data_IF_828546234870
#
_entry.id   IF_828546234870
#
_cell.length_a   1.000
_cell.length_b   1.000
_cell.length_c   1.000
_cell.angle_alpha   90.00
_cell.angle_beta   90.00
_cell.angle_gamma   90.00
#
_symmetry.space_group_name_H-M   'P 1'
#
loop_
_entity.id
_entity.type
_entity.pdbx_description
1 polymer ?
#
# COMPACT_ATOMS: atom_id res chain seq x y z
N UNK A 1 17.81 32.76 22.89
CA UNK A 1 16.15 31.79 22.86
C UNK A 1 15.49 31.66 21.48
N UNK A 2 15.32 32.94 20.25
CA UNK A 2 14.96 32.65 19.34
C UNK A 2 15.27 31.50 18.27
N UNK A 3 16.74 31.17 18.35
CA UNK A 3 17.56 30.10 17.34
C UNK A 3 17.37 29.04 17.71
N UNK A 4 17.29 28.89 19.24
CA UNK A 4 16.72 27.26 19.47
C UNK A 4 15.62 26.96 19.41
N UNK A 5 14.38 27.88 19.44
CA UNK A 5 12.84 28.04 18.81
C UNK A 5 12.81 27.31 17.47
N UNK A 6 13.75 27.76 16.40
CA UNK A 6 14.00 27.50 14.98
C UNK A 6 13.94 26.11 14.63
N UNK A 7 14.96 25.51 15.47
CA UNK A 7 15.84 24.57 15.68
C UNK A 7 14.89 23.55 15.93
N UNK A 8 13.72 23.33 16.82
CA UNK A 8 12.88 22.64 17.82
C UNK A 8 11.72 22.88 16.21
N UNK A 9 10.85 23.95 16.09
CA UNK A 9 10.44 23.57 14.80
C UNK A 9 10.61 22.54 13.51
N UNK A 10 11.82 22.96 12.99
CA UNK A 10 12.28 22.52 11.97
C UNK A 10 12.34 20.51 12.35
N UNK A 11 12.93 20.65 13.61
CA UNK A 11 12.83 19.02 13.91
C UNK A 11 11.27 18.45 14.23
N UNK A 12 10.58 19.56 14.46
CA UNK A 12 8.82 18.77 14.55
C UNK A 12 8.59 18.61 13.05
N UNK A 13 8.94 19.59 12.15
CA UNK A 13 8.43 19.11 11.11
C UNK A 13 8.83 17.93 10.22
N UNK A 14 10.40 18.19 10.22
CA UNK A 14 10.85 16.53 9.84
C UNK A 14 10.08 15.72 10.31
N UNK A 15 9.66 15.43 11.91
CA UNK A 15 9.40 14.40 11.74
C UNK A 15 7.88 13.92 11.37
N UNK A 16 7.14 14.73 11.53
CA UNK A 16 6.01 14.86 10.46
C UNK A 16 6.13 14.20 9.50
N UNK A 17 6.96 15.24 8.53
CA UNK A 17 7.36 14.73 7.26
C UNK A 17 8.06 13.23 6.91
N UNK A 18 8.69 12.21 7.45
CA UNK A 18 8.71 11.16 7.87
C UNK A 18 7.74 10.29 7.95
N UNK A 19 6.94 10.87 9.18
CA UNK A 19 6.08 9.83 9.55
C UNK A 19 4.79 10.18 8.44
N UNK A 20 4.22 10.84 7.67
CA UNK A 20 3.77 10.18 6.65
C UNK A 20 4.06 9.66 5.48
N UNK A 21 5.23 9.38 5.54
CA UNK A 21 5.96 8.14 4.34
C UNK A 21 5.66 6.89 5.43
N UNK A 22 6.34 6.85 6.28
CA UNK A 22 6.04 5.48 6.86
C UNK A 22 4.38 5.44 6.90
N UNK A 23 3.44 6.54 7.74
CA UNK A 23 2.25 5.74 7.76
C UNK A 23 1.19 5.53 6.38
N UNK A 24 1.99 5.93 5.30
CA UNK A 24 0.77 5.17 3.85
C UNK A 24 1.76 3.80 4.26
N UNK A 25 2.97 2.88 4.31
CA UNK A 25 3.20 1.82 4.45
C UNK A 25 3.39 1.00 5.37
N UNK A 26 3.20 1.69 6.59
CA UNK A 26 2.71 0.36 8.05
C UNK A 26 0.92 0.46 8.24
N UNK A 27 0.28 2.11 8.20
CA UNK A 27 -1.01 2.06 8.99
C UNK A 27 -1.89 1.97 7.44
N UNK A 28 -1.60 1.50 6.11
CA UNK A 28 -2.69 0.82 5.61
C UNK A 28 -3.52 1.92 5.04
N UNK A 29 -2.57 2.61 3.82
CA UNK A 29 -3.44 2.73 2.73
C UNK A 29 -3.57 0.87 2.00
N UNK A 30 -4.77 1.00 1.88
CA UNK A 30 -5.67 -0.08 1.30
C UNK A 30 -4.66 0.03 -0.07
N UNK A 31 -4.50 -1.65 -0.56
CA UNK A 31 -3.77 -1.57 -2.01
C UNK A 31 -4.68 -0.66 -3.02
N UNK A 32 -4.10 -0.75 -3.83
CA UNK A 32 -4.78 0.62 -5.00
C UNK A 32 -6.17 -0.75 -5.32
N UNK A 33 -6.74 0.12 -6.03
CA UNK A 33 -7.99 -0.12 -7.09
C UNK A 33 -7.48 -1.09 -8.43
N UNK A 34 -7.48 -2.24 -8.77
CA UNK A 34 -7.01 -3.07 -9.83
C UNK A 34 -7.17 -2.46 -11.25
N UNK A 35 -8.24 -1.41 -11.33
CA UNK A 35 -8.49 -0.47 -11.76
C UNK A 35 -7.98 0.60 -12.71
N UNK A 36 -6.97 1.34 -11.55
CA UNK A 36 -5.88 2.11 -11.47
C UNK A 36 -4.52 1.35 -13.13
N UNK A 37 -4.89 -0.11 -13.06
CA UNK A 37 -4.14 -0.69 -13.62
C UNK A 37 -4.41 -1.66 -14.49
N UNK A 38 -5.23 -1.46 -15.22
CA UNK A 38 -5.73 -2.26 -16.00
C UNK A 38 -5.23 -3.30 -17.01
N UNK A 39 -4.07 -2.60 -18.08
CA UNK A 39 -3.16 -3.31 -17.96
C UNK A 39 -2.56 -4.71 -18.30
N UNK A 40 -2.41 -4.66 -16.50
CA UNK A 40 -2.01 -5.79 -16.34
C UNK A 40 -3.17 -6.93 -15.18
N UNK A 41 -4.36 -6.23 -14.90
CA UNK A 41 -4.68 -6.71 -14.13
C UNK A 41 -6.17 -7.65 -14.97
N UNK A 42 -6.24 -6.71 -15.91
CA UNK A 42 -8.00 -7.36 -16.53
C UNK A 42 -7.97 -8.61 -17.17
N UNK A 43 -6.78 -9.32 -17.60
CA UNK A 43 -6.28 -10.62 -17.88
C UNK A 43 -6.86 -11.94 -17.66
N UNK A 44 -6.12 -11.05 -15.75
CA UNK A 44 -5.60 -11.98 -14.82
C UNK A 44 -6.13 -12.04 -13.63
N UNK A 45 -6.84 -10.77 -13.37
CA UNK A 45 -7.45 -10.96 -11.88
C UNK A 45 -8.99 -11.06 -12.23
N UNK A 46 -9.23 -12.51 -11.84
CA UNK A 46 -10.83 -12.51 -12.23
C UNK A 46 -11.46 -13.31 -10.93
N UNK A 47 -10.82 -13.83 -10.72
CA UNK A 47 -10.60 -14.45 -9.03
C UNK A 47 -9.92 -14.15 -8.42
N UNK A 48 -10.53 -14.26 -6.63
CA UNK A 48 -9.61 -13.84 -5.71
C UNK A 48 -7.94 -15.28 -5.50
N UNK A 49 -8.21 -15.91 -5.96
CA UNK A 49 -7.21 -16.90 -5.82
C UNK A 49 -6.03 -16.23 -7.06
N UNK A 50 -6.65 -15.55 -8.02
CA UNK A 50 -5.71 -15.05 -9.17
C UNK A 50 -4.70 -14.19 -8.39
N UNK A 51 -5.62 -12.93 -7.89
CA UNK A 51 -4.12 -12.35 -6.97
C UNK A 51 -3.01 -12.68 -6.26
N UNK A 52 -3.79 -14.15 -5.46
CA UNK A 52 -2.48 -15.02 -4.81
C UNK A 52 -1.12 -15.37 -5.42
N UNK A 53 -1.91 -15.80 -7.07
CA UNK A 53 -0.27 -15.96 -7.92
C UNK A 53 0.56 -15.51 -7.73
N UNK A 54 0.62 -13.97 -7.84
CA UNK A 54 1.36 -12.97 -7.90
C UNK A 54 1.89 -12.08 -7.22
N UNK A 55 0.69 -12.48 -6.26
CA UNK A 55 0.76 -11.18 -4.96
C UNK A 55 0.96 -12.03 -3.35
N UNK A 56 0.74 -13.17 -3.34
CA UNK A 56 1.51 -14.27 -2.15
C UNK A 56 2.81 -13.95 -1.64
N UNK A 57 3.06 -13.96 -0.42
CA UNK A 57 4.51 -13.63 0.18
C UNK A 57 5.27 -14.73 0.34
N UNK A 58 4.91 -15.72 0.09
CA UNK A 58 5.45 -16.92 0.07
C UNK A 58 5.98 -17.52 -1.35
N UNK A 59 5.19 -17.14 -2.21
CA UNK A 59 5.22 -17.43 -3.78
C UNK A 59 5.83 -16.68 -4.77
N UNK A 60 7.40 -16.17 -4.61
CA UNK A 60 7.76 -15.48 -5.57
C UNK A 60 7.72 -14.42 -5.94
N UNK A 61 6.94 -13.80 -4.95
CA UNK A 61 5.77 -12.48 -5.23
C UNK A 61 6.51 -11.63 -6.74
N UNK A 62 5.73 -11.56 -7.88
CA UNK A 62 5.58 -10.76 -9.12
C UNK A 62 5.22 -9.35 -8.97
N UNK A 63 3.91 -9.46 -7.95
CA UNK A 63 3.61 -8.03 -7.54
C UNK A 63 4.06 -7.29 -6.16
N UNK A 64 3.21 -6.50 -5.46
CA UNK A 64 3.43 -6.15 -4.19
C UNK A 64 3.40 -7.07 -3.81
N UNK A 65 3.84 -7.67 -2.46
CA UNK A 65 2.91 -8.93 -1.67
C UNK A 65 1.82 -8.35 -0.39
N UNK A 66 0.86 -9.63 -0.71
CA UNK A 66 -0.15 -8.77 0.10
C UNK A 66 0.64 -8.90 1.47
N UNK A 67 -0.87 -7.97 2.28
CA UNK A 67 -0.47 -7.88 4.06
C UNK A 67 -1.41 -9.03 4.81
N UNK A 68 -1.99 -9.57 3.86
CA UNK A 68 -3.04 -10.55 4.37
C UNK A 68 -2.93 -11.83 3.55
N UNK A 69 -2.48 -12.72 3.50
CA UNK A 69 -2.27 -13.83 2.54
C UNK A 69 -3.57 -14.73 2.78
N UNK A 70 -3.97 -15.18 3.98
CA UNK A 70 -4.57 -16.28 4.06
C UNK A 70 -6.60 -15.22 4.16
N UNK A 71 -6.32 -14.14 3.64
CA UNK A 71 -7.48 -13.10 3.74
C UNK A 71 -8.30 -13.86 2.07
N UNK A 72 -9.45 -14.50 1.99
CA UNK A 72 -9.96 -14.45 0.80
C UNK A 72 -10.90 -13.57 0.62
N UNK A 73 -11.13 -13.01 -0.85
CA UNK A 73 -11.89 -11.40 -0.98
C UNK A 73 -11.40 -10.29 -1.18
N UNK A 74 -9.68 -10.69 -2.05
CA UNK A 74 -9.15 -9.08 -2.92
C UNK A 74 -10.16 -8.46 -3.32
N UNK A 75 -10.97 -8.99 -3.91
CA UNK A 75 -11.66 -7.93 -5.17
C UNK A 75 -12.73 -7.00 -4.46
N UNK A 76 -13.17 -7.65 -3.13
CA UNK A 76 -14.28 -6.93 -2.67
C UNK A 76 -13.46 -5.35 -2.25
N UNK A 77 -12.48 -5.93 -1.96
CA UNK A 77 -11.71 -4.10 -1.64
C UNK A 77 -10.85 -3.38 -2.59
N UNK A 78 -10.11 -4.39 -3.62
CA UNK A 78 -9.79 -3.59 -4.87
C UNK A 78 -10.11 -4.00 -5.84
N UNK A 79 -11.27 -4.22 -6.45
CA UNK A 79 -12.06 -3.75 -7.48
C UNK A 79 -12.86 -2.43 -7.10
N UNK A 80 -12.86 -1.67 -6.17
CA UNK A 80 -13.54 -0.59 -6.04
C UNK A 80 -13.71 0.77 -6.85
N UNK A 81 -13.94 1.36 -6.94
CA UNK A 81 -13.74 2.82 -7.77
C UNK A 81 -12.10 3.21 -7.39
N UNK A 82 -11.96 4.34 -8.10
CA UNK A 82 -10.83 4.78 -8.39
C UNK A 82 -10.44 5.60 -7.55
#
# INVERSE_FOLDING_TARGET
MKKRLKFFMIGFWLVFLVSGCAYRHYMGMHGPSIKLYPDIHQQVAHEDSDCLKCHHPDQNPEGTPTTHPDFTGCLKCHNGEV
#
